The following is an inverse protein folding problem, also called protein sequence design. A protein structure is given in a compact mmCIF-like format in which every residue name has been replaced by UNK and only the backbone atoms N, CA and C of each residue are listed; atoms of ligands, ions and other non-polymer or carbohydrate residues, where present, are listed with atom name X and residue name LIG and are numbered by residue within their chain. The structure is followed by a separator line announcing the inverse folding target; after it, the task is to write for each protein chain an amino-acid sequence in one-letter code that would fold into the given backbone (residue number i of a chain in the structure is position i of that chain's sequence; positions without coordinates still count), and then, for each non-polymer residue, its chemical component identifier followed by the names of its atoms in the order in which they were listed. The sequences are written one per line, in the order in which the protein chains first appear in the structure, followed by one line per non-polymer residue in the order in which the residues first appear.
data_IF_845045139535
#
_entry.id   IF_845045139535
#
_cell.length_a   1.000
_cell.length_b   1.000
_cell.length_c   1.000
_cell.angle_alpha   90.00
_cell.angle_beta   90.00
_cell.angle_gamma   90.00
#
_symmetry.space_group_name_H-M   'P 1'
#
loop_
_entity.id
_entity.type
_entity.pdbx_description
1 polymer ?
#
# COMPACT_ATOMS: atom_id res chain seq x y z
N UNK A 1 -5.75 -9.53 14.41
CA UNK A 1 -5.84 -8.31 14.40
C UNK A 1 -6.88 -7.98 14.95
N UNK A 2 -6.77 -6.24 15.81
CA UNK A 2 -7.96 -5.67 16.38
C UNK A 2 -9.20 -5.07 15.41
N UNK A 3 -10.11 -5.10 15.72
CA UNK A 3 -10.48 -4.43 14.80
C UNK A 3 -10.48 -3.12 14.14
N UNK A 4 -9.76 -2.51 14.65
CA UNK A 4 -9.23 -1.34 14.50
C UNK A 4 -8.00 -1.41 13.57
N UNK A 5 -7.82 -2.12 13.19
CA UNK A 5 -6.50 -2.76 12.78
C UNK A 5 -6.27 -3.51 11.02
N UNK A 6 -5.73 -3.09 10.42
CA UNK A 6 -5.96 -2.83 9.06
C UNK A 6 -4.27 -3.73 8.14
N UNK A 7 -4.67 -4.67 7.61
CA UNK A 7 -3.37 -5.50 6.19
C UNK A 7 -3.19 -4.11 5.41
N UNK A 8 -1.63 -3.81 5.03
CA UNK A 8 -1.27 -2.83 4.46
C UNK A 8 -0.85 -3.53 2.98
N UNK A 9 -1.40 -2.97 2.23
CA UNK A 9 -0.91 -3.73 0.80
C UNK A 9 0.11 -3.06 -0.03
N UNK A 10 0.99 -3.09 -0.59
CA UNK A 10 1.54 -2.14 -1.34
C UNK A 10 1.73 -2.53 -3.25
N UNK A 11 1.59 -2.02 -3.76
CA UNK A 11 2.40 -2.01 -5.29
C UNK A 11 3.49 -1.20 -5.75
N UNK A 12 4.57 -1.44 -5.92
CA UNK A 12 5.96 -0.79 -6.42
C UNK A 12 6.47 -1.39 -7.65
N UNK A 13 6.16 -0.57 -8.35
CA UNK A 13 7.49 -1.35 -9.86
C UNK A 13 7.00 -2.24 -10.16
N UNK A 14 5.36 -2.76 -10.33
CA UNK A 14 5.01 -3.70 -10.81
C UNK A 14 5.24 -5.42 -9.72
N UNK A 15 5.46 -5.07 -8.16
CA UNK A 15 5.72 -6.03 -7.66
C UNK A 15 4.46 -5.65 -6.29
N UNK A 16 4.08 -6.36 -5.95
CA UNK A 16 2.88 -6.27 -4.83
C UNK A 16 3.34 -7.11 -3.61
N UNK A 17 3.38 -6.87 -2.63
CA UNK A 17 3.70 -6.74 -1.03
C UNK A 17 2.84 -6.57 -0.09
N UNK A 18 3.23 -7.35 1.52
CA UNK A 18 2.53 -6.38 2.34
C UNK A 18 2.99 -6.21 3.52
N UNK A 19 2.82 -4.98 4.01
CA UNK A 19 3.36 -5.08 5.47
C UNK A 19 3.40 -6.23 6.45
N UNK A 20 4.06 -6.21 7.10
CA UNK A 20 4.39 -7.14 7.97
C UNK A 20 3.97 -7.17 9.42
N UNK A 21 3.78 -5.94 9.60
CA UNK A 21 2.73 -5.38 10.66
C UNK A 21 1.32 -4.99 10.02
N UNK A 22 0.20 -5.24 10.94
CA UNK A 22 -0.98 -4.26 10.90
C UNK A 22 -0.63 -2.53 11.11
N UNK A 23 -1.34 -2.19 10.93
CA UNK A 23 -1.10 -0.82 11.31
C UNK A 23 -3.18 -0.25 11.78
N UNK A 24 -3.27 1.10 12.13
CA UNK A 24 -4.12 1.54 12.78
C UNK A 24 -4.96 2.11 11.24
N UNK A 25 -6.55 1.81 11.07
CA UNK A 25 -7.02 1.64 9.66
C UNK A 25 -6.92 3.52 9.81
N UNK A 26 -6.96 4.12 10.51
CA UNK A 26 -6.90 5.60 10.68
C UNK A 26 -5.89 6.21 10.19
N UNK A 27 -5.03 5.90 10.81
CA UNK A 27 -3.59 5.88 10.36
C UNK A 27 -3.65 6.82 9.38
N UNK A 28 -3.06 8.21 9.44
CA UNK A 28 -2.60 9.29 8.40
C UNK A 28 -2.11 8.37 7.01
N UNK A 29 -2.38 9.46 5.78
CA UNK A 29 -1.74 8.49 4.52
C UNK A 29 -0.05 8.73 5.16
N UNK A 30 0.47 9.85 4.93
CA UNK A 30 1.60 10.04 5.33
C UNK A 30 2.61 9.17 6.23
N UNK A 31 1.83 9.04 7.48
CA UNK A 31 2.42 7.66 8.16
C UNK A 31 2.56 6.38 7.53
N UNK A 32 1.36 6.31 6.72
CA UNK A 32 1.21 4.68 6.57
C UNK A 32 2.53 4.72 4.78
N UNK A 33 2.72 6.07 4.04
CA UNK A 33 3.61 6.15 3.40
C UNK A 33 5.30 6.06 3.34
N UNK A 34 5.62 6.65 5.01
CA UNK A 34 6.85 6.91 5.74
C UNK A 34 6.97 5.47 6.07
N UNK A 35 6.16 4.36 7.00
CA UNK A 35 6.04 3.25 7.50
C UNK A 35 6.65 2.31 6.09
N UNK A 36 5.65 2.58 5.24
CA UNK A 36 6.26 1.44 4.15
C UNK A 36 7.60 1.82 3.38
N UNK A 37 7.73 2.89 3.11
CA UNK A 37 9.03 3.94 2.54
C UNK A 37 10.20 2.94 3.46
N UNK A 38 9.94 3.14 4.72
CA UNK A 38 11.15 2.07 5.69
C UNK A 38 11.26 1.26 5.36
N UNK A 39 9.95 0.24 5.45
CA UNK A 39 9.83 -1.32 5.34
C UNK A 39 10.70 -1.60 3.97
N UNK A 40 10.39 -0.97 2.54
CA UNK A 40 11.39 -1.25 1.48
C UNK A 40 11.86 -0.75 1.46
N UNK A 41 12.90 -0.18 2.22
CA UNK A 41 14.09 0.22 2.44
C UNK A 41 15.35 -0.66 3.26
N UNK A 42 14.60 -1.47 4.17
CA UNK A 42 15.16 -2.45 4.74
C UNK A 42 15.14 -3.96 4.46
N UNK A 43 14.02 -3.70 3.20
CA UNK A 43 13.97 -5.06 2.46
C UNK A 43 12.94 -6.12 3.46
N UNK A 44 12.29 -5.25 4.38
CA UNK A 44 11.00 -6.25 5.35
C UNK A 44 9.75 -6.75 4.44
N UNK A 45 9.30 -6.33 3.45
CA UNK A 45 8.12 -6.59 2.70
C UNK A 45 8.81 -7.78 1.34
N UNK A 46 8.32 -9.12 1.68
CA UNK A 46 8.39 -10.01 0.84
C UNK A 46 7.89 -9.69 -0.52
N UNK A 47 8.25 -9.94 -1.46
CA UNK A 47 7.83 -9.96 -2.72
C UNK A 47 8.68 -8.78 -3.41
N UNK A 48 9.35 -7.50 -2.66
CA UNK A 48 9.07 -6.45 -3.13
C UNK A 48 11.09 -6.61 -3.06
N UNK A 49 11.76 -6.17 -3.82
CA UNK A 49 13.13 -5.67 -3.34
C UNK A 49 13.75 -4.67 -2.97
N UNK A 50 15.02 -5.00 -1.83
CA UNK A 50 15.05 -3.51 -0.71
C UNK A 50 15.45 -2.54 -2.09
N UNK A 51 14.83 -1.28 -1.26
CA UNK A 51 15.20 0.27 -2.47
C UNK A 51 15.17 1.30 -1.12
N UNK A 52 16.59 1.65 -1.35
CA UNK A 52 16.69 3.38 0.03
C UNK A 52 15.63 4.00 -0.53
N UNK A 53 15.65 4.26 -1.79
CA UNK A 53 15.11 5.61 -2.00
C UNK A 53 13.80 5.69 -2.36
N UNK A 54 13.04 4.75 -2.04
CA UNK A 54 11.46 4.80 -2.64
C UNK A 54 10.54 5.71 -2.07
N UNK A 55 9.28 6.07 -2.89
CA UNK A 55 9.18 7.49 -3.21
C UNK A 55 8.09 7.18 -3.59
N UNK A 56 7.12 7.80 -2.11
CA UNK A 56 5.67 7.53 -2.44
C UNK A 56 4.40 9.13 -2.32
N UNK A 57 5.63 9.94 -2.12
CA UNK A 57 5.00 11.10 -2.59
C UNK A 57 3.12 11.28 -3.34
N UNK A 58 3.47 10.76 -5.06
CA UNK A 58 2.54 10.74 -5.30
C UNK A 58 1.72 9.30 -5.39
N UNK A 59 1.85 8.29 -4.72
CA UNK A 59 0.93 7.18 -4.41
C UNK A 59 -0.36 7.87 -3.79
N UNK A 60 -1.37 6.79 -3.93
CA UNK A 60 -2.82 6.60 -3.53
C UNK A 60 -3.27 5.93 -2.18
N UNK A 61 -3.41 6.45 -1.31
CA UNK A 61 -3.58 5.06 -0.02
C UNK A 61 -5.21 5.07 -0.27
N UNK A 62 -5.57 3.63 -0.58
CA UNK A 62 -6.98 3.19 -0.52
C UNK A 62 -7.11 2.59 0.62
N UNK A 63 -8.63 2.60 1.20
CA UNK A 63 -9.32 2.07 2.39
C UNK A 63 -10.57 1.38 2.33
N UNK A 64 -10.15 0.30 2.69
CA UNK A 64 -11.39 -0.63 2.54
C UNK A 64 -12.16 -0.99 3.81
N UNK A 65 -12.95 -0.78 3.93
CA UNK A 65 -13.76 -1.06 5.82
C UNK A 65 -13.77 -2.84 5.50
N UNK A 66 -13.34 -3.48 6.65
CA UNK A 66 -14.03 -5.07 7.02
C UNK A 66 -15.11 -5.32 6.68
N UNK A 67 -15.70 -6.66 5.88
CA UNK A 67 -16.95 -7.17 5.49
C UNK A 67 -17.41 -8.19 5.58
N UNK A 68 -18.44 -8.81 5.47
CA UNK A 68 -18.29 -10.51 5.38
C UNK A 68 -17.68 -11.15 5.01
N UNK A 69 -16.81 -10.81 3.59
CA UNK A 69 -15.63 -11.25 2.89
C UNK A 69 -14.35 -11.49 3.58
N UNK A 70 -14.27 -10.02 3.84
CA UNK A 70 -12.81 -9.70 4.39
C UNK A 70 -13.62 -8.89 5.53
N UNK A 71 -12.85 -9.82 6.76
CA UNK A 71 -13.55 -9.36 7.90
C UNK A 71 -12.54 -8.31 8.79
N UNK A 72 -11.28 -8.34 8.01
CA UNK A 72 -10.55 -7.52 8.49
C UNK A 72 -10.30 -6.31 7.51
N UNK A 73 -9.95 -4.44 7.83
CA UNK A 73 -9.99 -3.68 7.49
C UNK A 73 -8.42 -3.92 6.55
N UNK A 74 -8.42 -3.17 5.12
CA UNK A 74 -7.52 -3.12 4.06
C UNK A 74 -6.86 -2.09 4.25
N UNK A 75 -6.29 -1.20 4.09
CA UNK A 75 -5.14 -0.10 3.35
C UNK A 75 -4.55 -0.98 2.27
N UNK A 76 -4.41 -0.15 1.01
CA UNK A 76 -3.77 -0.15 -0.18
C UNK A 76 -2.82 0.92 -0.78
N UNK A 77 -1.58 0.50 -0.68
CA UNK A 77 -0.60 1.97 -1.55
C UNK A 77 -0.60 1.53 -3.07
N UNK A 78 -0.63 2.11 -3.54
CA UNK A 78 -0.58 2.05 -5.13
C UNK A 78 0.15 3.28 -5.75
N UNK A 79 0.06 2.94 -7.12
CA UNK A 79 0.82 4.02 -8.04
C UNK A 79 -0.46 4.74 -8.49
N UNK A 80 -0.34 6.37 -8.54
CA UNK A 80 -1.55 7.06 -9.18
C UNK A 80 -1.31 6.38 -11.10
N UNK A 81 -2.91 6.33 -10.88
CA UNK A 81 -2.59 5.91 -12.36
C UNK A 81 -2.84 6.78 -13.48
N UNK A 82 -1.96 7.25 -14.16
CA UNK A 82 -1.70 8.04 -15.68
C UNK A 82 -2.78 7.80 -16.11
N UNK A 83 -3.42 9.17 -16.39
CA UNK A 83 -4.89 9.20 -17.08
C UNK A 83 -4.87 9.17 -18.34
N UNK A 84 -5.59 8.76 -18.90
CA UNK A 84 -5.26 8.00 -20.40
C UNK A 84 -4.36 7.41 -20.48
N UNK A 85 -4.72 6.75 -19.70
CA UNK A 85 -3.54 5.26 -20.45
C UNK A 85 -4.63 4.11 -19.97
N UNK A 86 -5.15 4.97 -20.22
CA UNK A 86 -5.81 4.22 -20.12
C UNK A 86 -6.02 3.77 -20.82
N UNK A 87 -5.88 4.19 -20.82
CA UNK A 87 -6.23 4.43 -21.67
C UNK A 87 -6.35 3.61 -22.64
N UNK A 88 -5.89 3.53 -22.33
CA UNK A 88 -5.79 3.69 -23.14
C UNK A 88 -6.11 2.79 -23.49
N UNK A 89 -6.24 3.20 -24.00
CA UNK A 89 -6.22 2.85 -24.48
C UNK A 89 -6.19 2.09 -25.27
N UNK A 90 -6.29 2.03 -25.41
CA UNK A 90 -7.03 2.27 -25.91
C UNK A 90 -7.12 2.14 -26.02
N UNK A 91 -6.95 2.15 -26.78
CA UNK A 91 -6.61 1.80 -27.26
C UNK A 91 -7.20 2.05 -26.92
#
# INVERSE_FOLDING_TARGET
LNPNEARVTVTFKGDNGDLPDAVLFDAPDGDIKTWIAEAIAAGSIPGIPAEANADFTDFVVDRFAANAERPHPLIQLRPKTPFGWNIWRSP
#
